data_IF_150071678430
#
_entry.id   IF_150071678430
#
_cell.length_a   1.000
_cell.length_b   1.000
_cell.length_c   1.000
_cell.angle_alpha   90.00
_cell.angle_beta   90.00
_cell.angle_gamma   90.00
#
_symmetry.space_group_name_H-M   'P 1'
#
loop_
_entity.id
_entity.type
_entity.pdbx_description
1 polymer ?
#
# COMPACT_ATOMS: atom_id res chain seq x y z
N UNK A 1 -5.62 -8.37 -24.76
CA UNK A 1 -5.22 -8.92 -23.33
C UNK A 1 -3.96 -8.74 -23.00
N UNK A 2 -3.93 -8.66 -21.61
CA UNK A 2 -2.62 -7.90 -21.20
C UNK A 2 -2.26 -8.78 -19.67
N UNK A 3 -1.02 -9.21 -19.56
CA UNK A 3 -0.18 -9.69 -18.21
C UNK A 3 -0.41 -8.99 -17.30
N UNK A 4 -0.54 -9.72 -15.65
CA UNK A 4 -0.81 -8.60 -14.37
C UNK A 4 0.34 -7.64 -14.56
N UNK A 5 1.65 -8.33 -15.15
CA UNK A 5 2.73 -6.79 -15.09
C UNK A 5 2.32 -6.20 -15.80
N UNK A 6 1.94 -6.09 -16.97
CA UNK A 6 1.49 -4.42 -17.76
C UNK A 6 0.67 -3.96 -17.39
N UNK A 7 -0.39 -4.19 -16.89
CA UNK A 7 -1.24 -3.74 -16.42
C UNK A 7 -1.12 -2.72 -15.03
N UNK A 8 -0.24 -3.41 -14.05
CA UNK A 8 0.12 -2.59 -13.42
C UNK A 8 1.31 -1.90 -13.07
N UNK A 9 1.79 -1.81 -14.34
CA UNK A 9 2.70 -1.33 -14.99
C UNK A 9 2.04 0.57 -15.65
N UNK A 10 0.72 -0.11 -16.68
CA UNK A 10 -0.24 1.14 -17.18
C UNK A 10 -0.67 1.57 -16.22
N UNK A 11 -1.79 0.98 -15.26
CA UNK A 11 -2.71 1.58 -14.27
C UNK A 11 -1.56 2.12 -13.17
N UNK A 12 -0.54 2.05 -12.61
CA UNK A 12 0.37 2.94 -11.96
C UNK A 12 -0.06 2.05 -10.22
N UNK A 13 -0.36 0.88 -10.49
CA UNK A 13 -0.63 0.02 -9.02
C UNK A 13 0.58 -1.43 -9.04
N UNK A 14 0.99 -2.12 -8.04
CA UNK A 14 1.30 -3.22 -8.04
C UNK A 14 0.61 -4.08 -8.34
N UNK A 15 1.47 -5.16 -8.56
CA UNK A 15 1.14 -6.56 -8.80
C UNK A 15 0.61 -7.25 -7.92
N UNK A 16 1.01 -7.14 -7.08
CA UNK A 16 0.26 -7.22 -5.27
C UNK A 16 -1.36 -6.93 -5.31
N UNK A 17 -1.62 -5.56 -5.56
CA UNK A 17 -2.98 -4.96 -5.39
C UNK A 17 -3.43 -5.73 -6.38
N UNK A 18 -2.91 -5.98 -7.62
CA UNK A 18 -4.38 -6.67 -8.30
C UNK A 18 -4.38 -8.37 -8.29
N UNK A 19 -3.36 -8.67 -7.43
CA UNK A 19 -3.67 -10.13 -7.09
C UNK A 19 -4.76 -10.10 -5.80
N UNK A 20 -4.69 -8.85 -4.98
CA UNK A 20 -5.70 -8.57 -3.84
C UNK A 20 -6.74 -8.26 -4.29
N UNK A 21 -6.95 -7.82 -5.40
CA UNK A 21 -8.20 -7.25 -6.16
C UNK A 21 -9.13 -8.63 -6.68
N UNK A 22 -8.20 -9.20 -7.37
CA UNK A 22 -8.63 -10.87 -7.95
C UNK A 22 -8.97 -11.83 -6.55
N UNK A 23 -8.19 -12.01 -5.39
CA UNK A 23 -8.61 -12.68 -4.32
C UNK A 23 -9.74 -12.30 -3.34
N UNK A 24 -10.45 -11.05 -3.62
CA UNK A 24 -11.53 -10.13 -2.67
C UNK A 24 -12.63 -10.86 -4.16
N UNK A 25 -12.45 -11.29 -5.13
CA UNK A 25 -13.00 -11.03 -5.87
C UNK A 25 -13.32 -9.25 -6.73
N UNK A 26 -12.92 -8.39 -6.25
CA UNK A 26 -13.35 -7.16 -6.54
C UNK A 26 -13.20 -7.02 -8.25
N UNK A 27 -11.93 -7.39 -9.02
CA UNK A 27 -11.05 -7.46 -10.40
C UNK A 27 -10.68 -8.71 -10.75
N UNK A 28 -11.50 -9.79 -11.42
CA UNK A 28 -10.91 -11.25 -12.22
C UNK A 28 -10.26 -10.92 -13.42
N UNK A 29 -9.46 -11.44 -13.47
CA UNK A 29 -8.69 -11.86 -14.73
C UNK A 29 -9.75 -12.45 -15.80
N UNK A 30 -9.95 -11.72 -17.23
CA UNK A 30 -10.62 -12.35 -18.46
C UNK A 30 -10.72 -13.76 -18.73
N UNK A 31 -8.83 -14.13 -18.55
CA UNK A 31 -8.46 -15.16 -19.01
C UNK A 31 -7.26 -15.83 -18.02
N UNK A 32 -7.54 -16.72 -17.41
CA UNK A 32 -6.16 -18.16 -16.86
C UNK A 32 -5.38 -18.97 -17.63
N UNK A 33 -4.24 -18.64 -18.38
CA UNK A 33 -3.82 -18.90 -19.22
C UNK A 33 -3.36 -20.68 -18.76
N UNK A 34 -3.00 -21.46 -19.61
CA UNK A 34 -2.74 -23.16 -18.89
C UNK A 34 -1.76 -23.01 -18.24
N UNK A 35 -0.18 -21.97 -18.02
CA UNK A 35 0.55 -21.72 -17.43
C UNK A 35 0.09 -20.77 -16.36
N UNK A 36 -1.16 -21.00 -15.93
CA UNK A 36 -1.90 -20.09 -14.44
C UNK A 36 -1.36 -18.70 -14.68
N UNK A 37 -1.16 -18.36 -15.93
CA UNK A 37 -0.65 -16.61 -15.98
C UNK A 37 -2.22 -15.72 -16.04
N UNK A 38 -2.02 -14.89 -15.28
CA UNK A 38 -3.36 -13.60 -15.46
C UNK A 38 -3.26 -12.68 -16.68
N UNK A 39 -4.73 -13.20 -17.25
CA UNK A 39 -4.39 -11.90 -18.53
C UNK A 39 -5.92 -11.34 -18.65
N UNK A 40 -5.88 -10.08 -18.45
CA UNK A 40 -6.90 -9.01 -18.34
C UNK A 40 -7.21 -8.27 -19.95
N UNK A 41 -8.88 -8.83 -20.22
CA UNK A 41 -9.39 -7.74 -21.09
C UNK A 41 -9.25 -5.73 -21.23
N UNK A 42 -9.63 -5.28 -22.22
CA UNK A 42 -9.56 -3.64 -22.49
C UNK A 42 -10.74 -3.70 -21.19
N UNK A 43 -11.69 -4.44 -21.00
CA UNK A 43 -13.24 -4.62 -19.92
C UNK A 43 -12.82 -4.53 -18.76
N UNK A 44 -11.59 -5.31 -18.78
CA UNK A 44 -10.93 -5.46 -16.76
C UNK A 44 -10.64 -4.05 -16.94
N UNK A 45 -9.58 -3.54 -17.46
CA UNK A 45 -8.76 -2.17 -17.45
C UNK A 45 -9.54 -0.75 -17.26
N UNK A 46 -10.78 -1.15 -18.02
CA UNK A 46 -12.06 -0.22 -17.67
C UNK A 46 -12.38 0.05 -16.43
N UNK A 47 -12.53 -1.57 -16.12
CA UNK A 47 -13.20 -1.17 -14.44
C UNK A 47 -12.01 -1.40 -13.18
N UNK A 48 -10.90 -1.68 -13.84
CA UNK A 48 -9.68 -0.81 -13.22
C UNK A 48 -9.91 0.46 -12.49
N UNK A 49 -9.92 1.23 -13.63
CA UNK A 49 -10.01 2.61 -14.01
C UNK A 49 -11.09 3.37 -12.64
N UNK A 50 -12.10 2.19 -12.83
CA UNK A 50 -13.59 3.00 -11.98
C UNK A 50 -13.00 2.29 -10.46
N UNK A 51 -12.68 1.38 -10.07
CA UNK A 51 -12.05 1.24 -8.58
C UNK A 51 -10.59 2.22 -7.73
N UNK A 52 -10.28 2.50 -9.09
CA UNK A 52 -9.02 3.32 -8.67
C UNK A 52 -9.97 4.58 -8.49
N UNK A 53 -10.64 5.21 -9.14
CA UNK A 53 -11.67 6.36 -9.03
C UNK A 53 -12.30 6.39 -7.49
N UNK A 54 -12.73 5.13 -7.30
CA UNK A 54 -13.34 5.02 -5.93
C UNK A 54 -12.69 5.11 -4.78
N UNK A 55 -11.22 4.85 -4.98
CA UNK A 55 -10.28 4.45 -4.12
C UNK A 55 -10.07 5.98 -3.98
N UNK A 56 -9.44 6.53 -4.65
CA UNK A 56 -9.10 8.29 -4.75
C UNK A 56 -10.15 9.23 -3.99
N UNK A 57 -11.54 8.42 -4.51
CA UNK A 57 -12.41 9.01 -3.50
C UNK A 57 -13.19 9.05 -2.10
N UNK A 58 -12.36 8.11 -1.83
CA UNK A 58 -11.80 7.83 -0.55
C UNK A 58 -12.77 6.38 0.25
N UNK A 59 -13.13 5.53 -1.10
CA UNK A 59 -13.99 4.49 -0.61
C UNK A 59 -13.46 2.75 -0.25
N UNK A 60 -14.26 2.35 0.79
CA UNK A 60 -13.31 1.04 1.29
C UNK A 60 -13.86 -0.02 -0.16
N UNK A 61 -12.93 -0.85 -0.10
CA UNK A 61 -12.85 -2.28 -1.06
C UNK A 61 -14.04 -2.67 -0.52
N UNK A 62 -14.63 -3.19 0.13
CA UNK A 62 -16.00 -3.58 0.33
C UNK A 62 -17.16 -2.74 -0.53
N UNK A 63 -17.05 -1.61 0.07
CA UNK A 63 -18.21 -0.94 -0.50
C UNK A 63 -18.11 -0.76 -2.09
N UNK A 64 -16.91 -0.62 -2.28
CA UNK A 64 -16.55 -0.64 -4.05
C UNK A 64 -17.46 -1.99 -4.64
N UNK A 65 -16.99 -3.02 -3.77
CA UNK A 65 -17.76 -4.56 -3.84
C UNK A 65 -19.07 -4.19 -4.30
N UNK A 66 -19.42 -4.13 -3.38
CA UNK A 66 -21.19 -3.49 -2.98
C UNK A 66 -21.90 -2.60 -4.24
N UNK A 67 -21.24 -1.73 -4.86
CA UNK A 67 -21.89 -0.83 -5.67
C UNK A 67 -21.56 -1.49 -7.05
N UNK A 68 -20.14 -2.56 -7.18
CA UNK A 68 -19.94 -2.92 -8.85
C UNK A 68 -21.30 -4.10 -8.58
N UNK A 69 -21.58 -4.72 -7.50
CA UNK A 69 -22.44 -5.91 -7.41
C UNK A 69 -24.07 -5.86 -7.76
N UNK A 70 -24.41 -4.36 -7.21
CA UNK A 70 -25.65 -3.90 -7.29
C UNK A 70 -26.04 -3.43 -8.43
N UNK A 71 -24.84 -3.10 -9.76
CA UNK A 71 -25.33 -3.21 -11.05
C UNK A 71 -24.74 -1.68 -11.46
N UNK A 72 -23.37 -1.82 -12.09
CA UNK A 72 -22.88 -0.85 -12.03
C UNK A 72 -23.16 -0.33 -13.50
N UNK A 73 -23.92 1.12 -13.66
CA UNK A 73 -23.34 1.77 -15.19
C UNK A 73 -21.81 2.61 -15.63
N UNK A 74 -21.31 2.16 -16.12
CA UNK A 74 -19.92 2.96 -16.11
C UNK A 74 -19.92 4.37 -16.50
N UNK A 75 -20.74 4.14 -17.44
CA UNK A 75 -21.01 5.98 -17.83
C UNK A 75 -21.80 7.23 -16.79
N UNK A 76 -22.66 6.53 -16.27
CA UNK A 76 -23.31 7.26 -14.89
C UNK A 76 -22.19 6.91 -14.16
N UNK A 77 -21.47 6.37 -13.80
CA UNK A 77 -20.17 6.09 -12.27
C UNK A 77 -19.23 7.42 -12.83
N UNK A 78 -18.95 7.24 -14.21
CA UNK A 78 -17.89 8.65 -14.21
C UNK A 78 -18.52 10.30 -14.33
N UNK A 79 -19.62 10.14 -14.68
CA UNK A 79 -20.29 11.80 -14.61
C UNK A 79 -20.15 11.97 -12.28
N UNK A 80 -20.68 11.13 -11.90
CA UNK A 80 -20.49 10.45 -10.28
C UNK A 80 -18.76 10.88 -9.64
N UNK A 81 -18.22 10.19 -10.46
CA UNK A 81 -16.52 10.30 -9.95
C UNK A 81 -16.13 11.69 -10.26
N UNK A 82 -16.53 12.61 -11.67
CA UNK A 82 -16.30 13.86 -11.81
C UNK A 82 -16.63 14.57 -10.91
N UNK A 83 -18.32 15.09 -10.59
CA UNK A 83 -18.27 15.72 -9.63
C UNK A 83 -18.42 15.66 -7.94
N UNK A 84 -17.70 14.31 -7.64
CA UNK A 84 -17.10 13.76 -6.45
C UNK A 84 -16.00 14.38 -6.65
N UNK A 85 -14.95 13.96 -7.57
CA UNK A 85 -13.46 14.81 -7.64
C UNK A 85 -12.93 16.47 -7.56
N UNK A 86 -14.11 17.20 -8.26
CA UNK A 86 -14.68 18.24 -8.34
C UNK A 86 -15.04 19.21 -6.49
N UNK A 87 -15.48 17.86 -6.11
CA UNK A 87 -16.01 18.13 -4.60
C UNK A 87 -15.03 18.34 -3.81
N UNK A 88 -13.77 17.08 -4.04
CA UNK A 88 -12.79 16.91 -3.19
C UNK A 88 -11.51 18.22 -3.70
N UNK A 89 -11.66 19.02 -5.07
CA UNK A 89 -10.67 19.56 -5.00
C UNK A 89 -10.76 20.94 -4.39
N UNK A 90 -11.90 21.01 -4.29
CA UNK A 90 -12.66 22.45 -3.68
C UNK A 90 -12.59 22.42 -2.24
N UNK A 91 -12.04 21.32 -1.25
CA UNK A 91 -11.98 21.25 -0.35
C UNK A 91 -10.57 21.33 0.04
N UNK A 92 -10.08 21.10 -0.90
CA UNK A 92 -8.67 20.81 -0.83
C UNK A 92 -7.86 22.08 -1.07
N UNK A 93 -8.27 22.72 -2.05
CA UNK A 93 -8.68 24.35 -2.12
C UNK A 93 -8.52 25.41 -0.89
N UNK A 94 -9.66 25.25 -0.42
CA UNK A 94 -9.73 25.83 0.92
C UNK A 94 -8.70 25.42 2.21
N UNK A 95 -8.26 24.09 1.70
CA UNK A 95 -7.46 23.77 2.79
C UNK A 95 -5.92 24.11 2.65
N UNK A 96 -5.79 24.56 1.51
CA UNK A 96 -4.53 25.20 0.82
C UNK A 96 -4.73 26.86 1.51
N UNK A 97 -5.85 27.40 0.74
CA UNK A 97 -5.72 28.74 1.47
C UNK A 97 -5.99 29.00 2.92
N UNK A 98 -6.45 28.45 3.65
CA UNK A 98 -6.45 28.18 5.28
C UNK A 98 -4.65 28.39 5.83
N UNK A 99 -4.08 27.28 5.68
CA UNK A 99 -2.68 27.28 5.20
C UNK A 99 -2.01 28.41 4.85
N UNK A 100 -2.29 28.97 4.00
CA UNK A 100 -1.48 29.92 3.84
C UNK A 100 -2.16 31.24 4.66
N UNK A 101 -2.93 31.41 4.82
CA UNK A 101 -3.48 31.95 6.10
C UNK A 101 -3.42 32.35 6.71
N UNK A 102 -2.83 30.96 7.66
CA UNK A 102 -1.91 30.43 8.93
C UNK A 102 -0.42 30.57 8.92
N UNK A 103 -0.09 30.33 7.70
CA UNK A 103 1.66 31.13 7.32
C UNK A 103 1.70 32.45 7.30
N UNK A 104 0.59 33.17 7.29
CA UNK A 104 0.93 34.98 7.45
C UNK A 104 0.79 35.50 8.65
N UNK A 105 -0.37 34.72 9.18
CA UNK A 105 -0.29 35.17 10.71
C UNK A 105 1.10 34.46 11.03
N UNK A 106 1.70 33.57 11.38
CA UNK A 106 3.23 33.41 11.98
C UNK A 106 4.22 34.00 11.40
N UNK A 107 4.30 35.04 10.52
CA UNK A 107 5.10 35.94 9.71
C UNK A 107 4.20 37.39 10.22
N UNK A 108 3.21 37.37 11.14
CA UNK A 108 2.88 39.07 11.68
C UNK A 108 1.96 39.70 10.57
N UNK A 109 1.99 39.16 9.52
CA UNK A 109 1.48 39.85 8.49
C UNK A 109 -0.42 39.41 8.74
N UNK A 110 -1.45 38.72 9.57
CA UNK A 110 -2.69 38.87 9.42
C UNK A 110 -3.10 38.51 10.99
N UNK A 111 -4.00 38.09 11.73
CA UNK A 111 -4.34 37.57 12.79
C UNK A 111 -5.76 36.65 12.74
N UNK A 112 -5.92 35.45 13.19
CA UNK A 112 -6.77 34.36 12.93
C UNK A 112 -7.94 34.46 14.02
N UNK A 113 -8.94 34.16 14.27
CA UNK A 113 -9.82 33.53 15.43
C UNK A 113 -9.18 32.05 15.03
N UNK A 114 -10.16 31.49 16.09
CA UNK A 114 -9.99 29.74 16.41
C UNK A 114 -10.76 29.61 15.49
N UNK A 115 -12.17 30.22 15.50
CA UNK A 115 -12.85 30.03 14.32
C UNK A 115 -12.66 29.50 12.69
N UNK A 116 -11.68 31.05 12.45
CA UNK A 116 -11.61 30.94 11.09
C UNK A 116 -10.19 29.64 11.04
N UNK A 117 -9.24 29.02 11.93
CA UNK A 117 -8.46 28.31 12.09
C UNK A 117 -9.15 26.70 11.49
N UNK A 118 -10.47 26.30 12.33
CA UNK A 118 -10.95 25.15 12.11
C UNK A 118 -11.89 24.96 10.72
N UNK A 119 -12.14 26.25 10.30
CA UNK A 119 -13.43 26.04 9.48
C UNK A 119 -13.11 25.00 8.22
N UNK A 120 -12.20 25.49 7.66
CA UNK A 120 -11.48 24.50 6.40
C UNK A 120 -11.73 22.85 6.77
N UNK A 121 -11.88 22.63 7.93
CA UNK A 121 -11.75 21.23 7.97
C UNK A 121 -13.11 20.75 8.85
N UNK A 122 -14.13 21.51 9.81
CA UNK A 122 -15.43 21.55 10.00
C UNK A 122 -16.48 20.75 9.32
N UNK A 123 -15.85 20.61 7.68
CA UNK A 123 -17.04 19.80 6.93
C UNK A 123 -17.27 18.97 7.17
N UNK A 124 -18.43 17.76 7.14
CA UNK A 124 -18.94 16.95 8.11
C UNK A 124 -18.27 15.75 7.29
N UNK A 125 -17.55 14.62 8.27
CA UNK A 125 -17.45 13.01 7.96
C UNK A 125 -17.70 12.57 6.86
N UNK A 126 -17.00 12.15 5.88
CA UNK A 126 -17.32 10.92 4.58
C UNK A 126 -18.81 10.15 4.61
N UNK A 127 -19.56 9.99 5.27
CA UNK A 127 -20.94 8.98 5.30
C UNK A 127 -22.01 9.55 4.06
N UNK A 128 -21.53 10.76 4.31
CA UNK A 128 -23.03 11.43 3.23
C UNK A 128 -22.29 11.31 1.88
N UNK A 129 -21.31 11.00 1.41
CA UNK A 129 -20.39 10.92 0.18
C UNK A 129 -21.38 9.45 -0.59
N UNK A 130 -21.42 8.49 0.24
CA UNK A 130 -22.06 6.93 0.09
C UNK A 130 -23.14 7.13 -0.72
N UNK A 131 -24.17 7.97 -0.02
CA UNK A 131 -25.87 7.88 0.09
C UNK A 131 -25.77 8.91 -1.63
N UNK A 132 -25.00 9.86 -1.92
CA UNK A 132 -24.95 10.91 -2.64
C UNK A 132 -24.95 10.33 -3.84
N UNK A 133 -23.48 9.01 -3.66
CA UNK A 133 -23.01 8.63 -5.11
C UNK A 133 -24.66 7.36 -4.93
N UNK A 134 -25.19 6.87 -4.18
CA UNK A 134 -26.30 5.78 -4.73
C UNK A 134 -27.40 6.44 -4.85
N UNK A 135 -27.95 7.96 -4.31
CA UNK A 135 -29.16 8.00 -5.01
C UNK A 135 -29.33 8.94 -6.68
N UNK A 136 -28.24 9.29 -6.91
CA UNK A 136 -27.52 9.73 -8.26
C UNK A 136 -27.28 8.54 -9.06
N UNK A 137 -27.73 7.48 -8.41
CA UNK A 137 -27.70 5.78 -9.90
C UNK A 137 -29.08 5.82 -10.23
N UNK A 138 -29.91 5.90 -9.49
CA UNK A 138 -31.29 5.62 -9.73
C UNK A 138 -32.25 6.67 -10.57
N UNK A 139 -31.74 6.64 -12.20
CA UNK A 139 -32.78 6.97 -12.67
C UNK A 139 -33.78 5.97 -13.20
N UNK A 140 -35.37 5.93 -12.84
CA UNK A 140 -36.65 5.27 -12.83
C UNK A 140 -36.08 4.26 -14.12
N UNK A 141 -35.41 3.03 -14.07
CA UNK A 141 -35.72 2.34 -15.15
C UNK A 141 -37.37 1.96 -15.73
N UNK A 142 -37.42 2.15 -17.26
CA UNK A 142 -38.84 1.65 -17.82
C UNK A 142 -38.42 -0.13 -17.57
N UNK A 143 -39.29 -0.66 -16.82
CA UNK A 143 -39.58 -1.95 -16.67
C UNK A 143 -39.40 -3.26 -17.27
N UNK A 144 -38.48 -3.95 -16.82
CA UNK A 144 -39.26 -5.44 -17.29
C UNK A 144 -38.64 -6.53 -16.04
N UNK A 145 -39.43 -7.40 -15.80
CA UNK A 145 -39.36 -8.91 -14.66
C UNK A 145 -38.55 -9.30 -14.43
N UNK A 146 -37.83 -9.46 -13.08
CA UNK A 146 -38.51 -10.90 -12.00
C UNK A 146 -37.94 -11.74 -12.60
N UNK A 147 -36.87 -13.04 -12.34
CA UNK A 147 -37.00 -12.94 -11.03
C UNK A 147 -35.35 -13.66 -10.53
N UNK A 148 -35.23 -13.10 -9.16
CA UNK A 148 -34.54 -13.89 -8.19
C UNK A 148 -34.96 -14.18 -6.81
N UNK A 149 -35.28 -15.13 -6.43
CA UNK A 149 -35.57 -15.71 -5.44
C UNK A 149 -33.94 -16.35 -4.79
N UNK A 150 -33.60 -15.14 -3.93
CA UNK A 150 -33.07 -16.05 -2.49
C UNK A 150 -32.61 -15.25 -1.62
N UNK A 151 -33.28 -14.46 -0.91
CA UNK A 151 -33.01 -13.51 0.51
C UNK A 151 -32.47 -14.56 1.42
N UNK A 152 -31.36 -14.90 1.74
CA UNK A 152 -31.17 -15.31 3.64
C UNK A 152 -30.60 -14.53 4.16
N UNK A 153 -31.27 -13.96 5.47
CA UNK A 153 -30.68 -13.37 6.62
C UNK A 153 -29.73 -13.35 6.79
N UNK A 154 -29.00 -12.60 7.59
CA UNK A 154 -28.32 -12.65 8.68
C UNK A 154 -28.43 -11.77 9.33
N UNK A 155 -28.92 -11.81 10.66
CA UNK A 155 -29.50 -10.99 11.82
C UNK A 155 -28.58 -10.14 12.60
N UNK A 156 -28.90 -8.85 13.21
CA UNK A 156 -28.12 -8.16 13.99
C UNK A 156 -27.36 -8.60 15.30
N UNK A 157 -26.03 -8.13 15.09
CA UNK A 157 -25.33 -7.41 15.92
C UNK A 157 -24.59 -6.50 16.36
N UNK A 158 -24.64 -5.76 17.19
CA UNK A 158 -24.05 -4.64 16.95
C UNK A 158 -22.66 -4.33 17.86
N UNK A 159 -21.84 -3.94 18.18
CA UNK A 159 -21.11 -3.33 18.58
C UNK A 159 -19.89 -4.35 19.55
N UNK A 160 -18.73 -4.64 18.90
CA UNK A 160 -17.43 -4.50 19.33
C UNK A 160 -16.34 -4.23 18.92
N UNK A 161 -15.02 -4.04 19.05
CA UNK A 161 -14.00 -3.50 18.74
C UNK A 161 -13.30 -4.06 17.80
N UNK A 162 -13.28 -3.74 16.45
CA UNK A 162 -12.97 -4.26 15.13
C UNK A 162 -11.05 -4.06 15.10
N UNK A 163 -10.20 -5.46 15.78
CA UNK A 163 -9.05 -5.35 16.07
C UNK A 163 -8.91 -6.24 13.99
N UNK A 164 -8.46 -4.99 13.27
CA UNK A 164 -8.53 -5.31 11.81
C UNK A 164 -7.35 -6.46 11.30
N UNK A 165 -7.63 -7.45 10.48
CA UNK A 165 -6.60 -8.30 10.16
C UNK A 165 -4.94 -7.53 9.58
N UNK A 166 -3.95 -7.99 9.72
CA UNK A 166 -2.87 -7.05 9.60
C UNK A 166 -2.39 -7.47 8.20
N UNK A 167 -2.32 -7.12 6.94
CA UNK A 167 -2.29 -7.79 5.69
C UNK A 167 -0.72 -8.23 5.59
N UNK A 168 -0.62 -9.01 4.75
CA UNK A 168 0.95 -9.60 5.07
C UNK A 168 1.99 -8.76 4.43
N UNK A 169 2.83 -7.69 4.77
CA UNK A 169 3.77 -6.61 4.19
C UNK A 169 4.49 -7.45 3.51
N UNK A 170 5.06 -7.24 2.12
CA UNK A 170 6.11 -7.63 1.37
C UNK A 170 7.36 -7.27 1.37
N UNK A 171 8.75 -8.21 0.92
CA UNK A 171 9.88 -7.17 0.81
C UNK A 171 9.76 -6.33 0.09
N UNK A 172 8.85 -5.89 -1.30
CA UNK A 172 8.76 -4.75 -1.78
C UNK A 172 7.91 -4.02 -1.19
N UNK A 173 7.43 -4.02 -0.45
CA UNK A 173 6.50 -2.72 0.28
C UNK A 173 7.73 -2.36 1.11
N UNK A 174 8.42 -2.96 2.04
CA UNK A 174 10.04 -2.78 2.24
C UNK A 174 10.34 -2.01 1.32
N UNK A 175 11.28 -2.18 0.60
CA UNK A 175 11.46 -1.85 -0.07
C UNK A 175 11.03 -0.27 -1.26
N UNK A 176 9.54 -0.11 -0.60
CA UNK A 176 9.14 1.49 -1.18
C UNK A 176 9.21 2.03 0.04
N UNK A 177 8.97 1.44 0.81
CA UNK A 177 9.18 3.33 2.11
C UNK A 177 10.23 3.38 2.26
N UNK A 178 11.55 2.72 2.21
CA UNK A 178 12.83 2.93 2.69
C UNK A 178 13.25 4.03 1.54
N UNK A 179 12.74 4.54 0.71
CA UNK A 179 13.34 5.61 -0.21
C UNK A 179 12.95 6.97 0.91
N UNK A 180 11.71 6.71 1.53
CA UNK A 180 11.49 7.93 2.48
C UNK A 180 11.89 8.05 3.95
N UNK A 181 13.14 7.70 4.07
CA UNK A 181 13.89 7.50 5.56
C UNK A 181 14.71 8.81 5.50
N UNK A 182 14.90 9.79 6.68
CA UNK A 182 15.70 10.73 6.72
C UNK A 182 17.02 10.57 6.81
N UNK A 183 17.73 9.26 6.32
CA UNK A 183 19.14 8.45 6.61
C UNK A 183 19.46 8.92 4.95
N UNK A 184 18.60 9.32 4.17
CA UNK A 184 19.01 9.83 2.49
C UNK A 184 18.93 10.80 2.42
N UNK A 185 18.78 12.09 3.03
CA UNK A 185 18.96 13.58 3.07
C UNK A 185 20.13 13.93 3.23
N UNK A 186 20.97 13.20 3.68
CA UNK A 186 22.50 13.46 4.01
C UNK A 186 23.79 13.80 3.03
N UNK A 187 23.36 13.05 1.90
CA UNK A 187 24.37 12.77 0.63
C UNK A 187 24.02 13.78 -0.23
N UNK A 188 22.97 14.96 -0.22
CA UNK A 188 22.99 15.53 -1.26
C UNK A 188 24.24 16.56 -1.71
N UNK A 189 25.02 16.95 -1.11
CA UNK A 189 26.12 17.99 -0.64
C UNK A 189 27.52 18.02 -1.20
N UNK A 190 27.71 17.19 -1.96
CA UNK A 190 29.05 17.07 -2.74
C UNK A 190 28.74 17.08 -3.90
N UNK A 191 29.70 18.15 -4.83
CA UNK A 191 29.29 18.71 -6.42
C UNK A 191 30.13 18.11 -7.00
N UNK A 192 29.76 18.38 -8.67
CA UNK A 192 30.74 18.44 -9.57
C UNK A 192 30.66 16.50 -9.97
N UNK A 193 29.66 16.44 -10.89
CA UNK A 193 29.80 15.57 -12.11
C UNK A 193 31.00 15.28 -12.45
N UNK A 194 31.78 14.33 -12.49
CA UNK A 194 32.45 14.01 -13.96
C UNK A 194 31.27 13.00 -14.63
N UNK A 195 30.86 13.28 -16.07
CA UNK A 195 30.84 11.67 -17.02
C UNK A 195 31.52 10.42 -17.04
N UNK A 196 30.92 9.22 -16.47
CA UNK A 196 31.22 8.27 -16.41
C UNK A 196 29.90 7.19 -17.18
N UNK A 197 30.35 6.42 -18.15
CA UNK A 197 29.07 5.64 -18.99
C UNK A 197 28.17 4.78 -17.89
N UNK A 198 26.94 4.62 -18.67
CA UNK A 198 26.25 4.17 -18.09
C UNK A 198 26.13 2.43 -17.84
N UNK A 199 26.21 1.98 -16.88
CA UNK A 199 26.54 0.22 -16.60
C UNK A 199 25.14 -0.16 -17.47
N UNK A 200 25.22 -0.49 -18.52
CA UNK A 200 24.34 -1.60 -18.67
C UNK A 200 24.38 -2.69 -17.72
N UNK A 201 22.84 -2.64 -17.16
CA UNK A 201 22.95 -4.24 -16.33
C UNK A 201 21.24 -4.72 -16.56
N UNK A 202 21.04 -5.55 -17.93
CA UNK A 202 20.13 -6.54 -17.50
C UNK A 202 19.95 -7.10 -16.41
N UNK A 203 19.52 -7.17 -15.41
CA UNK A 203 19.28 -8.10 -14.20
C UNK A 203 18.23 -8.53 -14.87
N UNK A 204 18.30 -9.75 -14.60
CA UNK A 204 17.14 -11.15 -15.39
C UNK A 204 16.73 -10.69 -13.89
N UNK A 205 15.31 -10.72 -14.42
CA UNK A 205 13.73 -10.81 -13.98
C UNK A 205 13.87 -11.96 -12.71
N UNK A 206 14.17 -12.24 -11.51
CA UNK A 206 14.22 -13.20 -10.78
C UNK A 206 12.65 -13.02 -10.55
N UNK A 207 12.27 -14.07 -10.04
CA UNK A 207 10.71 -14.44 -9.69
C UNK A 207 10.18 -13.82 -8.53
N UNK A 208 9.50 -12.44 -8.65
CA UNK A 208 9.11 -12.05 -7.32
C UNK A 208 8.37 -13.28 -6.56
N UNK A 209 7.89 -14.23 -7.00
CA UNK A 209 7.26 -14.60 -5.79
C UNK A 209 8.29 -15.96 -5.15
N UNK A 210 9.35 -15.87 -5.81
CA UNK A 210 11.15 -16.70 -5.16
C UNK A 210 11.76 -15.82 -4.21
N UNK A 211 11.35 -14.44 -4.22
CA UNK A 211 12.24 -13.76 -3.33
C UNK A 211 11.13 -13.44 -1.96
N UNK A 212 9.82 -13.70 -2.33
CA UNK A 212 8.75 -13.52 -1.52
C UNK A 212 9.03 -14.92 -0.33
N UNK A 213 9.00 -15.84 -1.09
CA UNK A 213 8.97 -16.65 -0.54
C UNK A 213 10.30 -17.15 0.17
N UNK A 214 11.65 -16.59 -0.22
CA UNK A 214 13.06 -16.69 0.20
C UNK A 214 12.94 -15.62 1.73
N UNK A 215 12.28 -14.99 1.24
CA UNK A 215 12.21 -13.25 2.62
C UNK A 215 11.16 -14.26 4.12
N UNK A 216 9.79 -15.06 3.53
CA UNK A 216 8.78 -16.01 4.33
C UNK A 216 9.64 -16.89 4.87
N UNK A 217 10.68 -17.61 4.34
CA UNK A 217 11.69 -18.19 4.88
C UNK A 217 11.93 -17.96 5.82
N UNK A 218 13.15 -17.12 5.47
CA UNK A 218 13.99 -16.22 6.43
C UNK A 218 13.30 -15.66 7.57
N UNK A 219 12.03 -15.56 7.79
CA UNK A 219 11.22 -15.19 9.04
C UNK A 219 10.37 -16.13 9.85
N UNK A 220 10.45 -17.23 9.43
CA UNK A 220 9.93 -18.76 9.86
C UNK A 220 11.12 -18.89 10.56
N UNK A 221 11.91 -18.68 10.16
CA UNK A 221 13.48 -19.71 10.43
C UNK A 221 13.57 -18.84 11.78
N UNK A 222 13.99 -17.37 11.40
CA UNK A 222 14.33 -16.62 12.68
C UNK A 222 13.13 -17.01 13.77
N UNK A 223 11.92 -16.89 13.48
CA UNK A 223 10.94 -17.11 14.16
C UNK A 223 11.12 -18.73 15.38
N UNK A 224 11.52 -19.73 14.75
CA UNK A 224 11.72 -20.61 15.45
C UNK A 224 13.15 -20.35 16.27
N UNK A 225 14.35 -19.57 15.88
CA UNK A 225 15.34 -20.14 16.61
C UNK A 225 15.58 -18.11 17.65
N UNK A 226 14.54 -17.97 17.87
CA UNK A 226 13.75 -16.55 18.75
C UNK A 226 13.97 -17.09 20.24
N UNK A 227 14.51 -18.76 20.78
CA UNK A 227 15.02 -19.30 22.31
C UNK A 227 15.98 -19.01 22.29
N UNK A 228 16.72 -18.44 20.69
CA UNK A 228 18.85 -18.49 20.70
C UNK A 228 18.75 -17.20 21.33
N UNK A 229 20.19 -16.68 21.85
CA UNK A 229 20.41 -15.38 21.88
C UNK A 229 21.12 -14.87 19.96
N UNK A 230 20.46 -13.43 19.90
CA UNK A 230 20.38 -12.59 18.88
C UNK A 230 21.62 -13.14 17.90
N UNK A 231 22.89 -13.17 18.64
CA UNK A 231 24.25 -12.97 18.15
C UNK A 231 24.59 -14.88 17.67
N UNK A 232 23.62 -15.98 18.22
CA UNK A 232 23.51 -16.97 17.98
C UNK A 232 24.11 -17.18 16.26
N UNK A 233 25.45 -18.27 16.08
CA UNK A 233 25.67 -18.59 14.68
C UNK A 233 24.41 -18.83 13.62
N UNK A 234 23.74 -19.62 14.20
CA UNK A 234 22.44 -19.90 13.36
C UNK A 234 21.37 -18.52 12.89
N UNK A 235 21.48 -18.06 13.57
CA UNK A 235 20.49 -16.26 13.88
C UNK A 235 21.75 -15.63 13.34
N UNK A 236 22.60 -15.59 13.04
CA UNK A 236 23.61 -15.31 12.32
C UNK A 236 23.87 -15.17 10.73
N UNK A 237 23.74 -16.59 10.44
CA UNK A 237 23.52 -17.27 9.33
C UNK A 237 22.03 -16.75 8.79
N UNK A 238 21.04 -16.84 9.09
CA UNK A 238 19.53 -16.56 8.82
C UNK A 238 19.93 -14.98 8.36
N UNK A 239 20.17 -13.93 9.17
CA UNK A 239 20.96 -12.75 8.56
C UNK A 239 21.60 -12.27 8.03
N UNK A 240 22.69 -13.37 7.14
CA UNK A 240 23.38 -13.00 6.46
C UNK A 240 22.62 -13.14 5.04
N UNK A 241 21.53 -14.50 5.09
CA UNK A 241 20.72 -14.85 4.38
C UNK A 241 20.38 -13.43 3.61
N UNK A 242 19.44 -13.20 4.83
CA UNK A 242 17.91 -11.90 4.82
C UNK A 242 18.90 -10.55 3.89
N UNK A 243 20.04 -10.27 3.85
CA UNK A 243 20.72 -9.33 3.72
C UNK A 243 21.76 -8.98 2.48
N UNK A 244 22.01 -10.65 2.29
CA UNK A 244 22.49 -10.96 0.51
C UNK A 244 20.73 -10.47 -0.47
N UNK A 245 19.71 -11.62 0.52
CA UNK A 245 18.52 -11.03 -0.20
C UNK A 245 18.01 -9.61 -0.79
N UNK A 246 18.41 -8.53 0.49
CA UNK A 246 17.95 -7.21 0.68
C UNK A 246 18.90 -6.24 -0.50
N UNK A 247 20.00 -7.46 -0.84
CA UNK A 247 21.48 -6.66 -1.79
C UNK A 247 21.13 -6.85 -3.27
N UNK A 248 19.98 -7.67 -2.97
CA UNK A 248 19.34 -7.66 -4.70
C UNK A 248 18.60 -7.00 -4.88
N UNK A 249 17.81 -6.08 -4.49
CA UNK A 249 17.18 -4.97 -4.58
C UNK A 249 17.94 -3.44 -4.53
N UNK A 250 18.65 -3.46 -3.88
CA UNK A 250 19.71 -2.00 -3.78
C UNK A 250 21.02 -2.49 -2.95
N UNK A 251 21.85 -1.27 -3.12
CA UNK A 251 22.90 -2.02 -2.52
C UNK A 251 23.25 -1.29 -0.99
N UNK A 252 22.99 -2.28 -0.25
CA UNK A 252 21.91 -2.67 1.28
C UNK A 252 23.51 -2.07 2.04
N UNK A 253 24.42 -1.14 2.21
CA UNK A 253 25.64 -0.85 3.27
C UNK A 253 24.63 -1.16 4.86
N UNK A 254 25.94 -1.36 5.55
CA UNK A 254 25.75 -1.79 6.81
C UNK A 254 24.64 -1.14 7.76
N UNK A 255 25.06 0.45 7.18
CA UNK A 255 23.73 1.67 7.88
C UNK A 255 22.70 1.24 7.42
N UNK A 256 22.18 0.95 6.19
CA UNK A 256 20.96 1.10 5.56
C UNK A 256 20.37 -0.23 6.34
N UNK A 257 21.11 -1.31 6.49
CA UNK A 257 20.27 -2.76 7.31
C UNK A 257 20.34 -2.45 8.53
N UNK A 258 20.91 -1.25 9.14
CA UNK A 258 20.25 -0.82 10.87
C UNK A 258 19.07 -0.25 10.56
N UNK A 259 18.74 0.91 9.25
CA UNK A 259 17.67 1.29 9.22
C UNK A 259 16.57 0.94 9.05
N UNK A 260 17.08 -0.41 8.55
CA UNK A 260 15.81 -0.90 7.94
C UNK A 260 15.15 -2.10 9.20
N UNK A 261 16.19 -2.48 10.11
CA UNK A 261 16.08 -2.87 11.78
C UNK A 261 15.07 -2.20 12.54
N UNK A 262 15.01 -0.78 12.05
CA UNK A 262 14.32 0.48 12.70
C UNK A 262 12.83 0.28 12.56
N UNK A 263 13.15 0.70 11.07
CA UNK A 263 11.26 0.61 10.87
C UNK A 263 10.80 -0.31 11.58
N UNK A 264 11.47 -1.53 11.30
CA UNK A 264 10.64 -3.37 11.25
C UNK A 264 10.11 -3.19 12.31
N UNK A 265 10.76 -2.49 13.83
CA UNK A 265 10.37 -2.73 14.90
C UNK A 265 9.55 -1.36 15.43
N UNK A 266 9.57 -0.37 15.13
CA UNK A 266 8.86 0.75 15.21
C UNK A 266 7.87 1.15 14.55
N UNK A 267 7.71 0.83 12.83
CA UNK A 267 6.59 0.95 12.23
C UNK A 267 5.24 0.19 12.29
N UNK A 268 4.25 0.62 12.82
CA UNK A 268 3.22 -0.51 13.50
C UNK A 268 2.59 -1.79 12.09
N UNK A 269 3.08 -0.81 10.99
CA UNK A 269 2.54 -1.59 9.44
C UNK A 269 4.07 -3.18 9.52
N UNK A 270 4.94 -2.92 9.56
CA UNK A 270 5.85 -4.00 9.59
C UNK A 270 6.51 -4.67 11.01
N UNK A 271 5.95 -3.90 11.61
CA UNK A 271 6.07 -4.69 12.87
C UNK A 271 4.95 -6.04 13.35
N UNK A 272 3.71 -5.71 12.80
CA UNK A 272 2.57 -6.28 13.19
C UNK A 272 2.60 -7.47 11.64
N UNK A 273 3.07 -7.30 10.68
CA UNK A 273 3.15 -8.58 9.72
C UNK A 273 4.46 -9.08 10.06
N UNK A 274 5.81 -8.96 10.80
CA UNK A 274 6.51 -9.57 10.98
C UNK A 274 6.25 -10.60 11.99
N UNK A 275 5.58 -10.18 12.98
CA UNK A 275 4.86 -10.76 14.03
C UNK A 275 4.03 -11.58 14.26
N UNK A 276 3.22 -11.44 12.96
CA UNK A 276 2.75 -13.15 12.38
C UNK A 276 3.44 -14.42 12.34
N UNK A 277 4.72 -14.27 11.89
CA UNK A 277 6.13 -15.28 11.63
C UNK A 277 5.93 -15.66 13.40
N UNK A 278 6.49 -15.02 13.86
CA UNK A 278 6.63 -14.81 15.68
C UNK A 278 6.31 -13.71 16.33
N UNK A 279 5.45 -14.23 17.61
CA UNK A 279 5.25 -12.98 18.78
C UNK A 279 6.56 -12.07 19.01
N UNK A 280 6.67 -10.93 18.67
CA UNK A 280 7.82 -10.11 19.29
C UNK A 280 9.14 -10.15 18.31
N UNK A 281 8.57 -11.25 17.23
CA UNK A 281 9.97 -11.16 15.79
C UNK A 281 10.36 -10.01 15.15
N UNK A 282 9.40 -9.13 15.55
CA UNK A 282 10.32 -7.92 14.70
C UNK A 282 11.33 -7.13 15.60
N UNK A 283 10.86 -7.30 16.78
CA UNK A 283 12.34 -6.44 17.69
C UNK A 283 13.52 -7.06 17.47
N UNK A 284 13.37 -8.83 18.26
CA UNK A 284 14.28 -9.85 18.07
C UNK A 284 14.99 -9.31 16.42
N UNK A 285 14.51 -9.65 15.22
CA UNK A 285 14.84 -9.45 14.05
C UNK A 285 15.58 -7.91 14.18
N UNK A 286 15.13 -6.95 14.51
CA UNK A 286 16.03 -6.00 14.81
C UNK A 286 17.34 -5.82 15.65
N UNK A 287 17.63 -6.48 16.85
CA UNK A 287 18.54 -6.89 17.35
C UNK A 287 19.71 -7.79 17.03
N UNK A 288 19.13 -8.75 15.77
CA UNK A 288 19.69 -9.44 15.25
C UNK A 288 20.73 -8.62 13.92
N UNK A 289 19.59 -7.87 13.71
CA UNK A 289 20.10 -7.48 11.95
C UNK A 289 21.26 -6.26 12.46
N UNK A 290 21.54 -5.81 13.88
CA UNK A 290 22.26 -4.37 14.23
C UNK A 290 23.30 -5.42 14.75
N UNK A 291 23.56 -6.77 15.05
CA UNK A 291 24.91 -7.51 15.62
C UNK A 291 25.26 -7.90 14.21
N UNK A 292 24.47 -8.46 13.11
CA UNK A 292 25.16 -8.41 11.87
C UNK A 292 25.52 -7.48 11.11
N UNK A 293 25.22 -6.35 11.18
CA UNK A 293 25.64 -4.80 10.72
C UNK A 293 27.00 -4.58 11.53
N UNK A 294 26.91 -4.72 12.50
CA UNK A 294 28.28 -4.55 13.40
C UNK A 294 29.19 -5.55 13.22
N UNK A 295 29.01 -6.53 13.12
CA UNK A 295 30.13 -7.66 12.52
C UNK A 295 30.30 -7.44 11.03
N UNK A 296 29.82 -6.65 10.15
CA UNK A 296 30.44 -6.53 8.98
C UNK A 296 31.64 -5.28 8.80
N UNK A 297 31.07 -4.33 9.38
CA UNK A 297 32.35 -3.38 10.26
C UNK A 297 33.70 -3.19 11.00
N UNK A 298 33.68 -4.24 11.53
CA UNK A 298 35.11 -5.27 11.69
C UNK A 298 36.01 -5.57 10.78
N UNK A 299 35.18 -5.88 9.60
CA UNK A 299 36.45 -6.88 8.79
C UNK A 299 36.54 -6.42 7.54
N UNK A 300 35.75 -4.40 6.97
CA UNK A 300 35.36 -3.77 6.22
C UNK A 300 37.29 -3.43 6.20
#
# INVERSE_FOLDING_TARGET
MYKVQEVAKIAGVSVRTLHHYDSVGLLKPSNIGSNRYRYYSDEDLKLLQHILFFKELGFSLKKIQEIVAEGFDPKFALVQHAELLEKKKARMEKLIQNAERTKRELEGLETLSNSERFEAFSAKKSDDTIEKYKSAAMPEAPGHSTDAEHAAQIDDLEMAAAATPIEEITVEEIVLDSQDSPAVEELQDYGSTPSVEEPQAEKEEEDLEEINREGNRIYTAVASLMHLSPDAPQVQTEMKAYYILLNRFYDCTPKMFRGLADLYASDSRFANNIDQHGKGLSKYLKEAMYIHAEGMQQHA
#
